data_IF_427961797927
#
_entry.id   IF_427961797927
#
_cell.length_a   1.000
_cell.length_b   1.000
_cell.length_c   1.000
_cell.angle_alpha   90.00
_cell.angle_beta   90.00
_cell.angle_gamma   90.00
#
_symmetry.space_group_name_H-M   'P 1'
#
loop_
_entity.id
_entity.type
_entity.pdbx_description
1 polymer ?
#
# COMPACT_ATOMS: atom_id res chain seq x y z
N UNK A 1 -32.81 -42.16 -8.33
CA UNK A 1 -31.68 -41.70 -6.91
C UNK A 1 -30.52 -40.98 -7.65
N UNK A 2 -30.78 -39.32 -7.22
CA UNK A 2 -29.96 -38.18 -7.89
C UNK A 2 -29.41 -37.41 -6.78
N UNK A 3 -28.48 -37.79 -6.17
CA UNK A 3 -27.98 -36.82 -5.10
C UNK A 3 -26.81 -35.33 -6.03
N UNK A 4 -27.80 -34.60 -5.91
CA UNK A 4 -26.64 -32.98 -5.61
C UNK A 4 -26.33 -32.97 -4.62
N UNK A 5 -25.22 -32.73 -4.36
CA UNK A 5 -24.22 -32.20 -3.49
C UNK A 5 -23.38 -31.30 -4.71
N UNK A 6 -23.44 -30.13 -4.32
CA UNK A 6 -22.46 -29.48 -4.01
C UNK A 6 -22.78 -28.08 -3.24
N UNK A 7 -22.70 -27.95 -1.60
CA UNK A 7 -21.86 -26.80 -1.41
C UNK A 7 -22.04 -25.92 -1.64
N UNK A 8 -22.95 -24.85 -1.75
CA UNK A 8 -22.20 -23.01 -1.71
C UNK A 8 -20.93 -23.67 -1.14
N UNK A 9 -19.85 -23.12 -1.91
CA UNK A 9 -18.88 -23.16 -1.53
C UNK A 9 -18.70 -21.46 -0.70
N UNK A 10 -18.67 -21.90 0.34
CA UNK A 10 -18.65 -20.08 1.74
C UNK A 10 -17.50 -19.87 1.52
N UNK A 11 -17.26 -18.71 0.25
CA UNK A 11 -16.28 -17.71 0.02
C UNK A 11 -16.11 -17.52 2.03
N UNK A 12 -14.99 -18.12 2.66
CA UNK A 12 -14.52 -18.10 3.47
C UNK A 12 -13.21 -16.94 3.36
N UNK A 13 -13.81 -15.47 4.01
CA UNK A 13 -12.79 -14.34 3.90
C UNK A 13 -11.29 -14.88 5.22
N UNK A 14 -10.57 -15.58 4.58
CA UNK A 14 -9.28 -15.98 4.94
C UNK A 14 -8.42 -14.82 4.69
N UNK A 15 -8.50 -13.97 5.89
CA UNK A 15 -7.13 -12.44 5.54
C UNK A 15 -6.41 -13.16 4.86
N UNK A 16 -5.97 -12.46 4.22
CA UNK A 16 -5.10 -12.76 3.13
C UNK A 16 -3.66 -12.42 3.28
N UNK A 17 -3.16 -12.70 4.76
CA UNK A 17 -1.78 -12.76 5.01
C UNK A 17 -0.76 -13.30 4.34
N UNK A 18 0.42 -12.73 3.66
CA UNK A 18 1.35 -13.25 2.66
C UNK A 18 2.53 -13.28 3.40
N UNK A 19 3.32 -14.40 3.25
CA UNK A 19 4.83 -13.99 4.09
C UNK A 19 5.97 -13.79 2.95
N UNK A 20 6.92 -12.57 3.00
CA UNK A 20 7.97 -12.06 2.03
C UNK A 20 8.86 -12.02 2.41
N UNK A 21 10.06 -12.39 1.91
CA UNK A 21 11.08 -12.34 2.22
C UNK A 21 11.52 -10.99 2.41
N UNK A 22 12.11 -10.54 3.49
CA UNK A 22 12.79 -9.75 3.98
C UNK A 22 13.82 -9.46 4.09
N UNK A 23 14.60 -8.38 4.31
CA UNK A 23 16.46 -8.54 4.19
C UNK A 23 16.96 -8.48 5.76
N UNK A 24 15.81 -8.41 6.64
CA UNK A 24 16.07 -9.17 8.26
C UNK A 24 15.49 -10.50 8.37
N UNK A 25 14.79 -10.86 7.82
CA UNK A 25 14.10 -12.22 7.64
C UNK A 25 12.61 -12.00 7.38
N UNK A 26 11.87 -12.75 7.30
CA UNK A 26 10.57 -13.05 6.55
C UNK A 26 9.55 -12.12 7.26
N UNK A 27 8.51 -11.29 6.81
CA UNK A 27 7.66 -10.53 7.05
C UNK A 27 6.15 -10.81 6.99
N UNK A 28 5.65 -10.82 7.65
CA UNK A 28 3.78 -11.46 7.18
C UNK A 28 3.74 -9.95 6.85
N UNK A 29 3.16 -10.15 5.85
CA UNK A 29 1.77 -9.12 5.42
C UNK A 29 0.45 -9.20 5.12
N UNK A 30 -0.67 -8.29 5.87
CA UNK A 30 -2.17 -8.37 6.27
C UNK A 30 -2.27 -7.75 4.37
N UNK A 31 -2.69 -8.18 3.69
CA UNK A 31 -2.92 -7.52 2.40
C UNK A 31 -4.42 -7.05 2.64
N UNK A 32 -5.39 -7.61 3.34
CA UNK A 32 -6.95 -7.10 3.15
C UNK A 32 -6.71 -5.96 4.03
N UNK A 33 -5.87 -5.83 5.41
CA UNK A 33 -5.76 -4.66 5.92
C UNK A 33 -4.96 -3.39 5.77
N UNK A 34 -4.29 -3.75 4.49
CA UNK A 34 -3.02 -2.10 3.82
C UNK A 34 -4.56 -2.15 2.58
N UNK A 35 -5.10 -2.95 1.58
CA UNK A 35 -5.52 -2.47 0.59
C UNK A 35 -7.12 -1.86 1.46
N UNK A 36 -7.42 -2.03 2.78
CA UNK A 36 -8.86 -1.39 3.53
C UNK A 36 -8.20 -0.03 3.68
N UNK A 37 -6.97 0.09 4.16
CA UNK A 37 -6.30 1.36 4.32
C UNK A 37 -5.95 2.55 3.00
N UNK A 38 -5.54 1.93 2.01
CA UNK A 38 -5.06 2.05 0.71
C UNK A 38 -6.44 2.88 0.59
N UNK A 39 -7.69 2.01 0.35
CA UNK A 39 -8.85 2.51 -0.05
C UNK A 39 -9.16 4.12 0.53
N UNK A 40 -9.69 4.34 2.43
CA UNK A 40 -9.37 5.11 2.97
C UNK A 40 -8.79 6.49 2.62
N UNK A 41 -7.38 6.01 2.01
CA UNK A 41 -6.62 7.22 2.11
C UNK A 41 -6.81 7.88 0.58
N UNK A 42 -7.64 7.29 -0.54
CA UNK A 42 -7.95 7.59 -1.61
C UNK A 42 -8.89 8.66 -1.61
N UNK A 43 -10.03 7.94 -0.71
CA UNK A 43 -11.97 7.83 -0.53
C UNK A 43 -11.80 9.68 -0.37
N UNK A 44 -11.01 10.18 0.10
CA UNK A 44 -11.20 12.01 0.51
C UNK A 44 -10.68 12.39 -1.12
N UNK A 45 -9.92 12.15 -1.97
CA UNK A 45 -9.31 12.74 -2.96
C UNK A 45 -10.52 12.02 -4.20
N UNK A 46 -11.13 11.18 -4.26
CA UNK A 46 -11.83 10.49 -5.19
C UNK A 46 -13.42 11.28 -5.27
N UNK A 47 -13.84 11.05 -4.07
CA UNK A 47 -15.32 10.81 -3.92
C UNK A 47 -15.60 12.73 -3.48
N UNK A 48 -14.38 13.77 -3.07
CA UNK A 48 -14.08 14.95 -2.62
C UNK A 48 -15.00 15.10 -1.35
N UNK A 49 -14.79 14.04 -0.45
CA UNK A 49 -16.00 13.97 0.82
C UNK A 49 -14.77 14.32 2.22
N UNK A 50 -15.31 15.38 2.62
CA UNK A 50 -14.74 16.33 4.41
C UNK A 50 -14.30 14.56 5.01
N UNK A 51 -13.13 14.92 5.10
CA UNK A 51 -12.86 13.36 6.15
C UNK A 51 -12.19 14.46 7.61
N UNK A 52 -12.80 14.01 8.36
CA UNK A 52 -12.21 13.99 10.00
C UNK A 52 -10.62 14.34 9.95
N UNK A 53 -10.23 15.67 10.59
CA UNK A 53 -9.03 15.74 10.63
C UNK A 53 -8.03 14.58 11.58
N UNK A 54 -9.05 14.13 12.44
CA UNK A 54 -8.55 12.84 13.76
C UNK A 54 -8.18 12.10 12.62
N UNK A 55 -9.20 11.37 11.53
CA UNK A 55 -9.24 10.33 11.14
C UNK A 55 -8.64 10.33 9.38
N UNK A 56 -7.89 11.34 9.28
CA UNK A 56 -7.16 11.67 7.94
C UNK A 56 -5.94 11.23 9.03
N UNK A 57 -5.22 12.01 10.12
CA UNK A 57 -3.91 11.61 10.65
C UNK A 57 -4.13 9.68 11.12
N UNK A 58 -5.01 9.73 11.19
CA UNK A 58 -4.96 8.07 11.41
C UNK A 58 -4.75 7.24 10.23
N UNK A 59 -4.97 7.17 8.95
CA UNK A 59 -5.02 6.35 8.36
C UNK A 59 -3.62 7.32 7.49
N UNK A 60 -3.23 8.57 7.14
CA UNK A 60 -1.67 8.64 6.77
C UNK A 60 -1.10 8.14 7.80
N UNK A 61 -1.00 7.70 9.20
CA UNK A 61 0.20 7.17 10.02
C UNK A 61 0.30 5.91 9.81
N UNK A 62 -0.97 4.98 9.67
CA UNK A 62 -1.18 3.77 9.20
C UNK A 62 -0.85 3.39 7.89
N UNK A 63 -0.80 4.60 7.11
CA UNK A 63 -0.01 4.11 5.49
C UNK A 63 1.42 4.71 6.11
N UNK A 64 1.78 5.46 6.05
CA UNK A 64 3.25 5.60 6.62
C UNK A 64 3.92 4.28 6.98
N UNK A 65 3.52 4.01 7.82
CA UNK A 65 3.90 2.41 8.54
C UNK A 65 4.00 1.45 7.55
N UNK A 66 2.71 1.05 6.64
CA UNK A 66 2.79 0.03 5.51
C UNK A 66 3.74 0.25 4.53
N UNK A 67 4.19 1.56 4.13
CA UNK A 67 5.43 1.74 3.39
C UNK A 67 6.62 1.59 4.30
N UNK A 68 7.00 1.90 5.17
CA UNK A 68 7.78 1.24 5.68
C UNK A 68 8.19 0.20 5.77
N UNK A 69 7.22 -0.62 6.46
CA UNK A 69 7.25 -1.95 6.33
C UNK A 69 7.17 -2.64 5.24
N UNK A 70 6.65 -2.26 4.27
CA UNK A 70 6.88 -3.08 2.71
C UNK A 70 8.27 -2.49 1.14
N UNK A 71 8.23 -1.10 2.12
CA UNK A 71 9.96 -0.47 0.87
C UNK A 71 10.93 -1.21 1.24
N UNK A 72 11.61 -1.92 2.02
CA UNK A 72 13.02 -2.24 2.24
C UNK A 72 12.63 -4.10 1.77
N UNK A 73 11.57 -4.50 1.66
CA UNK A 73 11.15 -5.92 0.95
C UNK A 73 11.18 -5.82 -0.54
N UNK A 74 10.56 -4.98 -0.94
CA UNK A 74 10.70 -4.36 -2.48
C UNK A 74 11.93 -4.27 -2.87
N UNK A 75 13.19 -3.28 -2.23
CA UNK A 75 14.14 -3.03 -2.25
C UNK A 75 15.00 -3.95 -2.50
N UNK A 76 14.91 -5.29 -1.08
CA UNK A 76 15.43 -6.31 -1.38
C UNK A 76 15.38 -7.35 -2.38
N UNK A 77 14.20 -6.97 -3.00
CA UNK A 77 13.83 -8.06 -4.03
C UNK A 77 13.85 -7.01 -5.37
N UNK A 78 13.87 -6.31 -5.24
CA UNK A 78 14.14 -5.73 -6.89
C UNK A 78 15.64 -4.64 -7.05
N UNK A 79 16.42 -5.18 -5.89
CA UNK A 79 17.64 -4.49 -5.77
C UNK A 79 18.84 -4.53 -7.18
N UNK A 80 19.23 -6.14 -7.69
CA UNK A 80 20.10 -6.52 -8.97
C UNK A 80 19.08 -6.23 -10.37
N UNK A 81 18.30 -5.67 -10.19
CA UNK A 81 16.69 -5.54 -11.34
C UNK A 81 17.69 -4.40 -11.93
N UNK A 82 18.16 -3.11 -11.53
CA UNK A 82 18.36 -2.01 -11.86
C UNK A 82 17.73 -1.19 -12.66
N UNK A 83 17.94 -0.02 -13.49
CA UNK A 83 16.70 0.73 -13.73
C UNK A 83 15.89 1.82 -13.03
N UNK A 84 14.21 2.10 -13.65
CA UNK A 84 13.70 3.24 -12.92
C UNK A 84 13.17 2.65 -11.63
N UNK A 85 12.96 1.50 -11.19
CA UNK A 85 12.42 0.92 -10.02
C UNK A 85 12.77 1.20 -8.93
N UNK A 86 14.55 0.79 -9.37
CA UNK A 86 15.42 1.17 -7.95
C UNK A 86 15.48 2.81 -7.29
N UNK A 87 15.33 3.80 -8.46
CA UNK A 87 15.30 5.25 -8.80
C UNK A 87 14.02 5.86 -7.71
N UNK A 88 12.56 4.87 -8.23
CA UNK A 88 11.45 5.03 -7.54
C UNK A 88 11.63 5.02 -6.21
N UNK A 89 12.19 3.40 -5.89
CA UNK A 89 11.81 2.96 -4.47
C UNK A 89 12.90 4.31 -3.60
N UNK A 90 14.23 4.63 -4.08
CA UNK A 90 14.95 5.72 -3.67
C UNK A 90 14.09 7.02 -3.10
N UNK A 91 13.40 7.43 -4.58
CA UNK A 91 12.59 8.48 -4.36
C UNK A 91 11.81 8.43 -3.10
N UNK A 92 11.21 7.13 -3.18
CA UNK A 92 10.08 7.29 -1.87
C UNK A 92 10.06 6.56 -0.45
N UNK A 93 11.64 6.01 -0.20
CA UNK A 93 12.46 6.84 0.86
C UNK A 93 12.24 7.89 1.32
N UNK A 94 13.26 8.60 0.64
CA UNK A 94 13.40 10.15 0.95
C UNK A 94 11.70 10.56 1.31
N UNK A 95 10.76 10.39 0.77
CA UNK A 95 9.41 11.16 0.67
C UNK A 95 9.35 10.29 2.21
N UNK A 96 9.38 9.26 3.06
CA UNK A 96 9.04 9.13 4.18
C UNK A 96 9.40 10.27 5.14
N UNK A 97 10.66 11.12 4.96
CA UNK A 97 11.38 12.03 5.93
C UNK A 97 10.35 12.99 5.07
N UNK A 98 9.63 13.37 4.69
CA UNK A 98 8.96 14.85 4.49
C UNK A 98 7.90 14.86 5.60
N UNK A 99 7.88 16.16 6.28
CA UNK A 99 7.40 16.64 6.96
C UNK A 99 5.64 16.55 6.15
N UNK A 100 4.84 16.01 7.38
CA UNK A 100 3.21 15.79 6.57
C UNK A 100 2.47 16.89 7.26
N UNK A 101 1.44 17.52 5.95
CA UNK A 101 0.77 18.82 6.60
C UNK A 101 -0.19 18.77 7.44
N UNK A 102 -0.44 19.62 8.08
CA UNK A 102 -1.44 19.73 9.85
C UNK A 102 -3.05 19.30 9.09
N UNK A 103 -3.43 18.15 9.17
CA UNK A 103 -5.20 18.38 8.46
C UNK A 103 -5.88 19.42 9.00
N UNK A 104 -5.63 20.11 9.96
CA UNK A 104 -6.36 20.47 10.59
C UNK A 104 -6.31 22.33 10.28
N UNK A 105 -4.93 22.66 9.49
CA UNK A 105 -4.71 23.84 9.09
C UNK A 105 -4.72 23.71 7.41
N UNK A 106 -4.87 22.48 7.02
CA UNK A 106 -4.47 22.18 5.26
C UNK A 106 -5.19 20.92 5.19
N UNK A 107 -6.25 20.65 5.17
CA UNK A 107 -7.02 19.48 5.29
C UNK A 107 -7.41 18.76 3.53
N UNK A 108 -6.92 20.05 2.45
CA UNK A 108 -6.93 19.01 1.03
C UNK A 108 -5.39 18.48 1.19
N UNK A 109 -4.33 19.21 1.51
CA UNK A 109 -2.82 19.12 1.12
C UNK A 109 -2.92 17.64 2.18
N UNK A 110 -3.59 17.45 3.74
CA UNK A 110 -3.58 16.52 3.91
C UNK A 110 -3.99 15.17 3.55
N UNK A 111 -5.38 15.40 2.91
CA UNK A 111 -6.29 14.33 2.09
C UNK A 111 -5.16 13.78 0.92
N UNK A 112 -4.81 15.12 -0.05
CA UNK A 112 -3.78 14.82 -1.08
C UNK A 112 -2.68 13.89 -0.93
N UNK A 113 -1.56 14.13 0.49
CA UNK A 113 -0.78 13.38 0.78
C UNK A 113 -0.98 12.09 1.54
N UNK A 114 -2.45 12.04 2.05
CA UNK A 114 -2.57 10.38 2.31
C UNK A 114 -2.96 9.66 0.99
N UNK A 115 -3.53 10.00 0.05
CA UNK A 115 -3.89 9.29 -1.00
C UNK A 115 -2.40 9.43 -2.12
N UNK A 116 -1.78 9.85 -2.14
CA UNK A 116 -0.32 9.88 -2.66
C UNK A 116 0.94 8.89 -1.76
N UNK A 117 0.53 8.42 -0.64
CA UNK A 117 1.11 7.11 0.18
C UNK A 117 0.29 5.89 -0.10
N UNK A 118 -1.15 6.19 -0.09
CA UNK A 118 -2.08 5.10 -0.52
C UNK A 118 -2.02 4.50 -1.71
N UNK A 119 -1.29 5.11 -2.83
CA UNK A 119 -0.46 4.81 -3.99
C UNK A 119 0.19 4.38 -4.07
N UNK A 120 1.13 4.81 -3.14
CA UNK A 120 3.12 4.27 -2.73
C UNK A 120 2.57 2.43 -2.61
N UNK A 121 1.73 2.69 -1.19
CA UNK A 121 1.30 1.23 -0.70
C UNK A 121 0.81 0.63 -2.04
N UNK A 122 0.09 0.86 -2.27
CA UNK A 122 -0.66 0.15 -3.55
C UNK A 122 0.35 -0.62 -4.77
N UNK A 123 1.29 0.20 -4.86
CA UNK A 123 2.65 0.20 -5.63
C UNK A 123 3.60 -0.92 -5.43
N UNK A 124 3.73 -0.61 -4.39
CA UNK A 124 4.42 -1.86 -3.33
C UNK A 124 3.69 -2.67 -3.51
N UNK A 125 2.46 -3.22 -2.57
CA UNK A 125 1.49 -4.30 -2.54
C UNK A 125 1.83 -4.96 -3.47
N UNK A 126 1.24 -4.58 -4.82
CA UNK A 126 1.43 -4.68 -6.12
C UNK A 126 3.19 -5.75 -6.86
N UNK A 127 4.01 -4.78 -6.52
CA UNK A 127 5.35 -5.05 -6.89
C UNK A 127 5.96 -6.40 -5.93
N UNK A 128 5.03 -6.72 -4.41
CA UNK A 128 5.80 -7.70 -3.88
C UNK A 128 4.55 -8.88 -4.29
N UNK A 129 2.71 -8.57 -4.34
CA UNK A 129 2.16 -9.85 -4.79
C UNK A 129 1.79 -10.29 -6.07
N UNK A 130 2.40 -9.37 -7.22
CA UNK A 130 2.49 -9.47 -8.23
C UNK A 130 3.40 -10.29 -9.25
N UNK A 131 3.05 -10.36 -10.75
CA UNK A 131 3.68 -11.33 -11.33
C UNK A 131 5.45 -11.17 -11.03
N UNK A 132 6.11 -11.68 -11.66
CA UNK A 132 7.78 -11.66 -11.31
C UNK A 132 8.55 -10.86 -12.14
N UNK A 133 7.54 -10.22 -13.53
CA UNK A 133 7.87 -9.41 -14.45
C UNK A 133 7.88 -8.06 -13.99
N UNK A 134 8.48 -7.25 -13.75
CA UNK A 134 8.55 -5.90 -13.15
C UNK A 134 8.27 -4.51 -14.08
N UNK A 135 8.64 -4.75 -15.45
CA UNK A 135 8.11 -4.00 -16.44
C UNK A 135 6.77 -3.74 -16.56
N UNK A 136 5.60 -4.47 -16.23
CA UNK A 136 4.61 -3.91 -16.21
C UNK A 136 4.37 -3.14 -15.04
N UNK A 137 5.06 -2.77 -13.98
CA UNK A 137 4.43 -1.96 -12.81
C UNK A 137 5.24 -0.49 -13.13
N UNK A 138 4.47 0.20 -13.55
CA UNK A 138 5.23 1.90 -13.37
C UNK A 138 5.24 2.56 -12.11
N UNK A 139 6.03 2.37 -11.24
CA UNK A 139 5.85 3.46 -10.58
C UNK A 139 5.77 4.69 -10.69
N UNK A 140 4.51 4.95 -10.37
CA UNK A 140 4.33 6.31 -11.46
C UNK A 140 4.69 7.35 -10.06
N UNK A 141 5.71 8.15 -10.18
CA UNK A 141 6.54 8.97 -9.54
C UNK A 141 5.98 10.64 -9.75
N UNK A 142 4.53 10.83 -9.34
CA UNK A 142 3.90 12.26 -8.89
C UNK A 142 4.97 13.19 -8.08
#
# INVERSE_FOLDING_TARGET
MTTTSTSAAAKTARSSRIRVDGPDGPVMVDVDAIEQRIDAGMRPVIDAVSIDPAEITRITKGLVGDVEKLLPVAEARFKDRGGHITLGLDSLRRRLDYQRPDPRSYPLNAAICAADLARSCRTLLKLLTGPEDPNQVVISTW
#
